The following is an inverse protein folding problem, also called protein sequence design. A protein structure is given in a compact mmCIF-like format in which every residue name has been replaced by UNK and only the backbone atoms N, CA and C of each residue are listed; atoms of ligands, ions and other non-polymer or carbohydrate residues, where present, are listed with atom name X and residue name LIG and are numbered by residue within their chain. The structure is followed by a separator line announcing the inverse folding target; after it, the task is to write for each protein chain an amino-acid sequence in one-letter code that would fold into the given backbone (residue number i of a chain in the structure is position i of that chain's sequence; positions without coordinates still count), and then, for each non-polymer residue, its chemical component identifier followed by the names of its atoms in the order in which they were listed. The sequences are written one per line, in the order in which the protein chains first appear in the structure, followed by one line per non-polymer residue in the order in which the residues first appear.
data_IF_644746016524
#
_entry.id   IF_644746016524
#
_cell.length_a   1.000
_cell.length_b   1.000
_cell.length_c   1.000
_cell.angle_alpha   90.00
_cell.angle_beta   90.00
_cell.angle_gamma   90.00
#
_symmetry.space_group_name_H-M   'P 1'
#
loop_
_entity.id
_entity.type
_entity.pdbx_description
1 polymer ?
#
# COMPACT_ATOMS: atom_id res chain seq x y z
N UNK A 1 -5.36 34.62 -13.51
CA UNK A 1 -4.13 33.69 -12.90
C UNK A 1 -4.56 34.79 -11.44
N UNK A 2 -4.87 33.74 -10.46
CA UNK A 2 -4.82 33.75 -9.12
C UNK A 2 -3.89 34.02 -8.41
N UNK A 3 -3.54 35.25 -6.97
CA UNK A 3 -2.61 35.54 -6.54
C UNK A 3 -1.67 34.59 -5.79
N UNK A 4 -2.24 33.04 -5.87
CA UNK A 4 -2.24 32.15 -5.39
C UNK A 4 -1.33 31.19 -5.94
N UNK A 5 -1.62 31.17 -7.36
CA UNK A 5 -0.33 30.96 -8.77
C UNK A 5 0.63 31.21 -8.73
N UNK A 6 0.95 32.48 -8.70
CA UNK A 6 2.32 33.83 -8.79
C UNK A 6 2.68 33.13 -6.93
N UNK A 7 2.50 33.22 -5.91
CA UNK A 7 3.03 33.04 -5.26
C UNK A 7 3.53 31.34 -5.22
N UNK A 8 2.82 30.52 -5.42
CA UNK A 8 3.25 28.80 -5.56
C UNK A 8 4.66 29.28 -7.16
N UNK A 9 4.28 29.47 -7.77
CA UNK A 9 5.60 29.72 -8.60
C UNK A 9 7.11 30.36 -8.13
N UNK A 10 6.79 31.70 -7.27
CA UNK A 10 7.58 32.60 -6.76
C UNK A 10 8.33 31.62 -5.87
N UNK A 11 7.71 30.46 -5.07
CA UNK A 11 8.24 29.29 -4.21
C UNK A 11 8.82 28.39 -4.80
N UNK A 12 8.60 27.63 -5.65
CA UNK A 12 9.05 26.70 -6.81
C UNK A 12 10.17 27.35 -7.61
N UNK A 13 10.43 28.65 -7.53
CA UNK A 13 11.42 28.97 -8.68
C UNK A 13 12.88 29.52 -7.73
N UNK A 14 12.32 29.66 -6.22
CA UNK A 14 13.34 30.72 -5.12
C UNK A 14 13.47 29.55 -4.15
N UNK A 15 12.92 28.76 -3.43
CA UNK A 15 12.50 28.38 -2.05
C UNK A 15 12.42 26.69 -1.81
N UNK A 16 12.00 25.99 -3.13
CA UNK A 16 12.05 24.89 -3.39
C UNK A 16 13.11 24.08 -3.67
N UNK A 17 13.21 23.28 -2.69
CA UNK A 17 14.52 22.16 -2.16
C UNK A 17 13.86 20.75 -3.06
N UNK A 18 15.39 20.26 -3.64
CA UNK A 18 14.76 18.59 -4.20
C UNK A 18 14.85 18.21 -3.10
N UNK A 19 13.60 17.28 -3.73
CA UNK A 19 13.29 16.06 -2.74
C UNK A 19 14.35 15.05 -2.57
N UNK A 20 14.59 14.68 -1.21
CA UNK A 20 16.10 14.04 -1.38
C UNK A 20 17.31 14.48 -0.40
N UNK A 21 17.20 16.12 -1.00
CA UNK A 21 17.97 16.65 -0.40
C UNK A 21 18.64 16.83 0.73
N UNK A 22 18.23 16.22 1.67
CA UNK A 22 18.01 16.72 3.39
C UNK A 22 17.60 15.55 4.11
N UNK A 23 17.55 16.22 5.42
CA UNK A 23 16.96 15.56 6.82
C UNK A 23 15.76 15.02 6.70
N UNK A 24 14.62 15.43 6.40
CA UNK A 24 13.16 14.94 5.99
C UNK A 24 13.32 13.81 6.13
N UNK A 25 12.16 13.32 7.03
CA UNK A 25 11.84 11.96 7.16
C UNK A 25 11.03 11.52 6.60
N UNK A 26 10.34 12.47 5.81
CA UNK A 26 8.85 12.61 5.02
C UNK A 26 8.58 12.37 3.47
N UNK A 27 7.58 11.73 2.73
CA UNK A 27 7.98 12.00 1.37
C UNK A 27 6.20 12.14 0.99
N UNK A 28 5.59 12.84 0.11
CA UNK A 28 6.47 13.99 -0.15
C UNK A 28 6.66 14.82 1.65
N UNK A 29 7.75 16.06 1.04
CA UNK A 29 8.55 16.70 2.67
C UNK A 29 7.57 17.60 2.80
N UNK A 30 7.58 17.97 3.92
CA UNK A 30 5.94 19.12 4.47
C UNK A 30 5.87 20.12 3.52
N UNK A 31 6.63 20.67 2.68
CA UNK A 31 6.92 21.81 1.87
C UNK A 31 6.81 21.68 0.48
N UNK A 32 6.61 20.48 0.01
CA UNK A 32 6.33 19.48 -1.27
C UNK A 32 4.52 19.01 -0.66
N UNK A 33 4.52 18.93 0.32
CA UNK A 33 3.00 18.30 0.60
C UNK A 33 1.73 19.82 0.45
N UNK A 34 2.57 20.64 1.01
CA UNK A 34 2.07 22.28 1.00
C UNK A 34 1.93 22.36 -0.44
N UNK A 35 2.57 22.45 -0.86
CA UNK A 35 2.44 23.09 -2.81
C UNK A 35 1.38 22.21 -3.22
N UNK A 36 1.14 20.87 -3.21
CA UNK A 36 0.39 19.81 -3.33
C UNK A 36 -1.19 20.26 -3.48
N UNK A 37 -1.11 20.44 -1.67
CA UNK A 37 -2.66 21.14 -1.46
C UNK A 37 -2.97 22.05 -1.58
N UNK A 38 -1.83 23.52 -2.07
CA UNK A 38 -2.28 24.58 -2.14
C UNK A 38 -2.68 24.91 -3.48
N UNK A 39 -2.48 24.23 -4.64
CA UNK A 39 -2.65 23.96 -5.92
C UNK A 39 -3.94 23.33 -5.90
N UNK A 40 -4.24 22.23 -5.59
CA UNK A 40 -5.35 21.36 -5.49
C UNK A 40 -6.38 21.97 -4.72
N UNK A 41 -6.40 22.80 -3.29
CA UNK A 41 -7.50 22.72 -3.04
C UNK A 41 -7.46 24.54 -2.72
N UNK A 42 -8.55 24.82 -1.81
CA UNK A 42 -8.83 26.25 -1.54
C UNK A 42 -7.99 26.55 -0.77
N UNK A 43 -7.96 27.85 -0.08
CA UNK A 43 -6.98 28.45 0.92
C UNK A 43 -7.16 27.47 2.20
N UNK A 44 -8.78 28.21 3.21
CA UNK A 44 -8.92 27.62 3.99
C UNK A 44 -8.42 25.82 3.90
N UNK A 45 -8.62 24.93 2.91
CA UNK A 45 -9.00 23.33 3.26
C UNK A 45 -6.96 22.98 2.86
N UNK A 46 -6.51 23.83 1.98
CA UNK A 46 -5.51 23.53 2.06
C UNK A 46 -4.56 24.04 3.32
N UNK A 47 -5.04 25.06 4.44
CA UNK A 47 -4.32 25.80 5.38
C UNK A 47 -4.51 24.05 6.38
N UNK A 48 -6.05 23.75 5.97
CA UNK A 48 -6.50 22.68 7.11
C UNK A 48 -5.53 21.53 6.84
N UNK A 49 -5.05 20.81 5.42
CA UNK A 49 -4.21 19.48 5.24
C UNK A 49 -2.97 19.90 5.54
N UNK A 50 -2.74 20.96 5.54
CA UNK A 50 -1.21 22.02 6.16
C UNK A 50 -0.90 21.50 7.41
N UNK A 51 -2.05 22.14 8.39
CA UNK A 51 -1.94 21.80 10.04
C UNK A 51 -1.78 20.54 10.34
N UNK A 52 -2.99 19.97 9.88
CA UNK A 52 -2.95 17.72 9.74
C UNK A 52 -1.19 17.53 9.88
N UNK A 53 -0.82 17.44 8.15
CA UNK A 53 0.41 17.79 8.06
C UNK A 53 1.47 17.58 9.13
N UNK A 54 1.54 18.91 9.64
CA UNK A 54 2.82 19.43 10.54
C UNK A 54 2.07 18.42 11.85
N UNK A 55 1.15 18.50 12.35
CA UNK A 55 0.80 17.77 13.92
C UNK A 55 1.45 16.06 13.88
N UNK A 56 1.57 15.66 12.32
CA UNK A 56 2.00 14.36 12.38
C UNK A 56 3.45 13.94 11.39
N UNK A 57 4.07 15.58 11.10
CA UNK A 57 5.29 15.07 10.38
C UNK A 57 6.55 14.72 11.72
N UNK A 58 7.15 13.78 10.64
CA UNK A 58 8.31 13.35 11.16
C UNK A 58 8.39 12.38 12.89
N UNK A 59 7.15 11.47 13.23
CA UNK A 59 6.85 10.83 14.03
C UNK A 59 5.53 9.86 14.03
N UNK A 60 5.02 8.95 14.44
CA UNK A 60 4.69 7.77 14.45
C UNK A 60 4.83 6.86 13.39
N UNK A 61 6.55 6.67 13.36
CA UNK A 61 6.85 5.30 12.34
C UNK A 61 5.91 4.58 11.97
N UNK A 62 5.28 4.17 12.73
CA UNK A 62 4.78 2.22 12.47
C UNK A 62 3.29 3.19 11.44
N UNK A 63 2.86 4.08 11.57
CA UNK A 63 1.49 4.33 10.97
C UNK A 63 1.88 5.22 9.68
N UNK A 64 3.51 4.89 9.03
CA UNK A 64 3.42 4.93 7.82
C UNK A 64 3.90 3.97 6.83
N UNK A 65 3.63 3.84 5.45
CA UNK A 65 4.40 2.83 4.33
C UNK A 65 5.34 3.68 3.91
N UNK A 66 6.80 2.92 3.27
CA UNK A 66 7.71 3.56 3.14
C UNK A 66 8.22 3.88 1.53
N UNK A 67 9.02 4.65 1.46
CA UNK A 67 8.80 4.65 0.02
C UNK A 67 11.00 4.92 0.09
N UNK A 68 11.26 5.12 -1.17
CA UNK A 68 12.62 4.75 -1.41
C UNK A 68 12.97 5.99 -2.43
N UNK A 69 13.73 7.12 -1.67
CA UNK A 69 13.97 7.98 -3.10
C UNK A 69 15.44 8.88 -2.68
N UNK A 70 16.09 8.38 -3.86
CA UNK A 70 17.19 9.08 -3.71
C UNK A 70 18.44 8.30 -2.81
N UNK A 71 17.75 7.23 -2.69
CA UNK A 71 18.85 5.83 -1.81
C UNK A 71 18.53 6.67 -0.11
N UNK A 72 17.81 7.25 -0.39
CA UNK A 72 16.89 7.21 1.58
C UNK A 72 15.55 6.57 1.47
N UNK A 73 15.44 6.16 2.54
CA UNK A 73 14.12 5.12 2.91
C UNK A 73 13.35 6.54 3.49
N UNK A 74 12.21 6.76 3.33
CA UNK A 74 10.90 8.19 3.69
C UNK A 74 9.59 7.19 4.25
N UNK A 75 9.31 8.22 4.82
CA UNK A 75 7.73 8.17 5.40
C UNK A 75 6.96 8.34 4.38
N UNK A 76 5.70 7.86 3.74
CA UNK A 76 4.79 8.01 2.77
C UNK A 76 3.37 8.54 3.07
N UNK A 77 3.43 9.45 2.66
CA UNK A 77 1.74 10.39 2.78
C UNK A 77 1.91 11.51 2.42
N UNK A 78 0.82 11.13 1.36
CA UNK A 78 0.18 11.82 0.43
C UNK A 78 -0.85 12.54 0.89
N UNK A 79 -1.47 13.59 0.43
CA UNK A 79 -3.01 14.04 0.53
C UNK A 79 -4.22 13.13 0.68
N UNK A 80 -5.04 13.15 1.35
CA UNK A 80 -5.95 12.43 1.63
C UNK A 80 -6.98 12.01 -0.03
N UNK A 81 -6.66 12.62 -1.03
CA UNK A 81 -7.46 12.70 -2.46
C UNK A 81 -6.73 12.21 -3.59
N UNK A 82 -5.08 12.17 -3.05
CA UNK A 82 -4.11 12.00 -3.66
C UNK A 82 -4.16 10.27 -4.23
N UNK A 83 -4.17 9.76 -5.33
CA UNK A 83 -4.01 8.34 -5.43
C UNK A 83 -2.10 8.33 -5.59
N UNK A 84 -1.90 7.70 -4.76
CA UNK A 84 -0.58 7.11 -4.18
C UNK A 84 -0.06 6.18 -5.55
N UNK A 85 1.20 6.43 -6.27
CA UNK A 85 1.05 5.31 -7.11
C UNK A 85 2.42 4.37 -6.92
N UNK A 86 1.81 3.05 -6.99
CA UNK A 86 2.28 2.07 -6.35
C UNK A 86 3.87 1.70 -6.50
N UNK A 87 4.29 2.82 -7.49
CA UNK A 87 5.99 2.56 -6.98
C UNK A 87 6.63 3.24 -6.04
N UNK A 88 6.03 4.02 -5.75
CA UNK A 88 6.66 4.80 -4.29
C UNK A 88 6.71 4.15 -3.27
N UNK A 89 5.41 2.88 -3.55
CA UNK A 89 6.08 1.73 -2.09
C UNK A 89 6.83 1.34 -2.24
N UNK A 90 7.92 1.21 -1.10
CA UNK A 90 9.27 0.85 -1.27
C UNK A 90 8.75 -0.55 -0.47
N UNK A 91 9.11 -1.75 -1.74
CA UNK A 91 8.83 -3.07 -1.47
C UNK A 91 10.03 -3.75 -1.86
N UNK A 92 10.71 -4.36 -0.84
CA UNK A 92 12.09 -5.16 -0.87
C UNK A 92 11.70 -6.41 -1.48
N UNK A 93 10.99 -7.09 -2.18
CA UNK A 93 10.35 -7.77 -2.41
C UNK A 93 10.79 -8.47 -3.54
N UNK A 94 12.11 -9.33 -3.91
CA UNK A 94 13.53 -9.98 -4.32
C UNK A 94 12.18 -11.04 -4.92
N UNK A 95 11.91 -10.61 -6.23
CA UNK A 95 11.94 -12.03 -7.11
C UNK A 95 12.76 -12.64 -7.87
N UNK A 96 12.20 -14.42 -7.83
CA UNK A 96 13.30 -15.39 -8.62
C UNK A 96 12.56 -15.96 -9.40
N UNK A 97 13.94 -16.40 -10.24
CA UNK A 97 13.20 -17.16 -11.36
C UNK A 97 12.75 -18.69 -10.91
N UNK A 98 11.89 -19.17 -11.85
CA UNK A 98 10.99 -19.99 -11.43
C UNK A 98 11.66 -21.57 -11.41
N UNK A 99 12.56 -22.27 -12.23
CA UNK A 99 13.70 -22.68 -11.72
C UNK A 99 15.13 -22.38 -12.22
N UNK A 100 16.13 -23.36 -10.97
CA UNK A 100 17.48 -23.08 -11.47
C UNK A 100 18.50 -24.43 -11.75
N UNK A 101 17.40 -25.22 -11.86
CA UNK A 101 17.90 -26.56 -12.11
C UNK A 101 17.71 -27.09 -13.54
N UNK A 102 18.71 -27.10 -14.89
CA UNK A 102 18.53 -27.54 -16.14
C UNK A 102 19.90 -27.87 -16.17
N UNK A 103 20.62 -28.80 -16.60
CA UNK A 103 22.18 -29.38 -16.98
C UNK A 103 22.50 -28.94 -18.07
N UNK A 104 22.15 -28.34 -18.63
CA UNK A 104 22.49 -27.78 -19.67
C UNK A 104 22.92 -26.03 -19.96
N UNK A 105 24.00 -25.62 -19.67
CA UNK A 105 24.52 -24.53 -19.71
C UNK A 105 24.45 -23.52 -20.74
N UNK A 106 23.51 -24.22 -22.06
CA UNK A 106 23.11 -22.89 -23.40
C UNK A 106 21.95 -23.26 -23.43
N UNK A 107 20.99 -23.26 -22.11
CA UNK A 107 19.81 -22.74 -22.14
C UNK A 107 19.57 -21.34 -22.45
N UNK A 108 18.25 -20.68 -23.14
CA UNK A 108 17.99 -19.44 -23.21
C UNK A 108 17.31 -19.10 -22.21
N UNK A 109 16.67 -20.48 -21.34
CA UNK A 109 15.66 -20.08 -20.18
C UNK A 109 16.63 -20.05 -19.12
N UNK A 110 18.08 -20.27 -18.98
CA UNK A 110 18.77 -20.39 -18.00
C UNK A 110 19.29 -19.28 -17.82
N UNK A 111 19.71 -18.37 -18.94
CA UNK A 111 20.11 -16.92 -19.02
C UNK A 111 19.01 -16.30 -18.76
N UNK A 112 17.74 -16.36 -19.09
CA UNK A 112 16.42 -15.56 -18.29
C UNK A 112 16.71 -15.87 -16.86
N UNK A 113 16.39 -17.10 -16.30
CA UNK A 113 17.18 -16.90 -14.91
C UNK A 113 17.63 -16.52 -13.79
N UNK A 114 18.74 -16.42 -14.85
CA UNK A 114 20.14 -15.80 -14.17
C UNK A 114 19.86 -14.25 -14.46
N UNK A 115 19.33 -13.29 -15.17
CA UNK A 115 18.89 -12.50 -15.18
C UNK A 115 17.73 -11.96 -14.28
N UNK A 116 16.85 -12.76 -14.19
CA UNK A 116 15.64 -12.80 -12.83
C UNK A 116 16.30 -12.71 -11.68
N UNK A 117 17.11 -13.83 -11.38
CA UNK A 117 17.75 -13.70 -10.40
C UNK A 117 19.02 -12.83 -10.02
N UNK A 118 19.67 -11.86 -10.89
CA UNK A 118 20.06 -10.50 -10.55
C UNK A 118 19.19 -9.71 -10.38
N UNK A 119 18.05 -9.68 -10.76
CA UNK A 119 17.38 -8.53 -10.39
C UNK A 119 16.75 -7.48 -11.55
N UNK A 120 17.76 -8.38 -13.03
CA UNK A 120 17.63 -7.44 -13.77
C UNK A 120 16.25 -7.90 -15.04
N UNK A 121 15.10 -7.24 -14.33
CA UNK A 121 13.75 -8.28 -15.19
C UNK A 121 13.16 -7.46 -16.39
N UNK A 122 13.82 -5.99 -16.61
CA UNK A 122 13.64 -5.63 -17.50
C UNK A 122 14.72 -6.06 -18.93
N UNK A 123 15.96 -6.80 -18.42
CA UNK A 123 16.71 -7.27 -19.60
C UNK A 123 16.03 -8.86 -19.62
N UNK A 124 15.52 -9.55 -18.73
CA UNK A 124 14.83 -10.91 -18.48
C UNK A 124 13.46 -10.51 -20.01
N UNK A 125 12.99 -9.93 -19.58
CA UNK A 125 11.65 -9.41 -20.32
C UNK A 125 11.86 -9.47 -21.61
N UNK A 126 12.98 -8.28 -21.91
CA UNK A 126 13.84 -8.49 -23.36
C UNK A 126 13.73 -9.94 -24.24
N UNK A 127 14.55 -10.44 -23.26
CA UNK A 127 15.25 -12.11 -23.48
C UNK A 127 13.86 -12.71 -23.86
N UNK A 128 12.92 -13.14 -23.09
CA UNK A 128 11.97 -13.85 -23.23
C UNK A 128 11.26 -12.95 -24.50
N UNK A 129 10.60 -11.75 -24.68
CA UNK A 129 10.17 -11.12 -25.90
C UNK A 129 10.41 -11.74 -27.19
N UNK A 130 12.05 -11.39 -27.23
CA UNK A 130 12.75 -12.13 -28.56
C UNK A 130 12.56 -13.58 -28.55
N UNK A 131 12.42 -14.54 -27.72
CA UNK A 131 12.38 -15.91 -27.93
C UNK A 131 10.79 -15.77 -28.32
N UNK A 132 9.78 -15.20 -27.61
CA UNK A 132 8.54 -15.39 -28.41
C UNK A 132 8.68 -15.18 -29.80
N UNK A 133 8.69 -13.77 -30.02
CA UNK A 133 9.24 -13.50 -31.61
C UNK A 133 9.61 -14.46 -32.87
N UNK A 134 11.32 -15.11 -31.85
CA UNK A 134 11.08 -16.08 -32.76
C UNK A 134 10.58 -17.62 -32.73
N UNK A 135 9.67 -17.38 -32.12
CA UNK A 135 8.55 -18.96 -31.73
C UNK A 135 9.03 -20.16 -31.61
N UNK A 136 10.69 -19.57 -30.55
CA UNK A 136 11.28 -20.50 -30.32
C UNK A 136 11.18 -21.56 -29.10
N UNK A 137 10.47 -20.71 -28.14
CA UNK A 137 10.19 -21.37 -26.96
C UNK A 137 8.76 -20.73 -26.23
N UNK A 138 8.27 -21.40 -26.39
CA UNK A 138 6.41 -21.42 -25.77
C UNK A 138 6.46 -22.70 -24.18
N UNK A 139 6.98 -22.48 -23.16
CA UNK A 139 6.86 -23.40 -21.83
C UNK A 139 6.35 -22.29 -21.29
N UNK A 140 5.73 -23.27 -19.91
CA UNK A 140 4.79 -22.76 -19.24
C UNK A 140 5.63 -21.26 -18.24
N UNK A 141 6.80 -22.30 -18.49
CA UNK A 141 7.69 -21.43 -17.68
C UNK A 141 8.50 -20.53 -17.94
N UNK A 142 8.64 -20.19 -19.17
CA UNK A 142 8.95 -18.84 -19.76
C UNK A 142 7.90 -17.74 -19.66
N UNK A 143 6.76 -18.57 -19.86
CA UNK A 143 5.29 -17.07 -19.47
C UNK A 143 5.19 -17.15 -17.79
N UNK A 144 5.59 -17.93 -17.28
CA UNK A 144 5.66 -17.89 -15.69
C UNK A 144 6.74 -16.37 -15.53
N UNK A 145 8.07 -16.71 -15.85
CA UNK A 145 9.25 -15.99 -15.69
C UNK A 145 9.00 -14.69 -16.44
N UNK A 146 8.22 -14.52 -17.27
CA UNK A 146 7.16 -13.37 -17.85
C UNK A 146 6.61 -12.38 -16.66
N UNK A 147 5.29 -13.25 -16.16
CA UNK A 147 4.63 -12.73 -15.08
C UNK A 147 5.30 -12.00 -14.10
N UNK A 148 6.50 -13.02 -13.67
CA UNK A 148 7.70 -13.38 -12.85
C UNK A 148 8.21 -11.46 -12.93
N UNK A 149 9.20 -10.89 -14.15
CA UNK A 149 9.44 -10.10 -14.63
C UNK A 149 8.68 -8.79 -14.26
N UNK A 150 6.91 -8.92 -15.19
CA UNK A 150 6.51 -8.04 -14.50
C UNK A 150 6.16 -7.19 -13.54
N UNK A 151 6.07 -8.16 -12.48
CA UNK A 151 5.48 -8.44 -10.89
C UNK A 151 6.93 -7.49 -10.38
N UNK A 152 7.97 -7.54 -10.71
CA UNK A 152 9.54 -6.94 -10.61
C UNK A 152 10.03 -6.21 -11.33
N UNK A 153 9.18 -5.51 -12.06
CA UNK A 153 8.96 -4.28 -12.51
C UNK A 153 8.00 -3.03 -11.87
N UNK A 154 7.28 -3.94 -11.46
CA UNK A 154 5.93 -3.38 -10.94
C UNK A 154 4.67 -3.07 -11.89
N UNK A 155 4.72 -3.80 -13.25
CA UNK A 155 4.08 -3.57 -14.24
C UNK A 155 2.95 -4.28 -13.97
N UNK A 156 2.14 -4.34 -13.26
CA UNK A 156 1.02 -5.51 -12.81
C UNK A 156 -0.09 -5.34 -14.34
N UNK A 157 -0.32 -4.44 -14.77
CA UNK A 157 -1.55 -3.92 -15.49
C UNK A 157 -1.30 -4.62 -16.71
N UNK A 158 -0.08 -4.09 -17.22
CA UNK A 158 0.70 -5.18 -18.42
C UNK A 158 0.56 -6.58 -18.24
N UNK A 159 0.84 -6.78 -17.32
CA UNK A 159 0.46 -8.49 -17.09
C UNK A 159 -1.06 -9.39 -17.52
N UNK A 160 -1.56 -8.57 -16.51
CA UNK A 160 -3.31 -8.76 -16.78
C UNK A 160 -3.48 -8.73 -18.38
N UNK A 161 -3.22 -7.36 -18.96
CA UNK A 161 -3.21 -7.47 -20.75
C UNK A 161 -2.51 -8.48 -21.34
N UNK A 162 -1.12 -8.88 -21.00
CA UNK A 162 -0.31 -9.56 -21.71
C UNK A 162 -1.05 -10.98 -21.53
N UNK A 163 -1.33 -11.31 -20.21
CA UNK A 163 -2.12 -12.40 -20.24
C UNK A 163 -3.42 -12.89 -21.16
N UNK A 164 -4.43 -11.63 -21.07
CA UNK A 164 -5.38 -11.71 -21.94
C UNK A 164 -5.21 -11.83 -23.09
N UNK A 165 -4.72 -10.95 -24.12
CA UNK A 165 -4.71 -10.85 -25.08
C UNK A 165 -3.20 -11.91 -25.74
N UNK A 166 -1.98 -12.00 -25.36
CA UNK A 166 -1.17 -12.31 -26.19
C UNK A 166 -0.96 -14.28 -25.46
N UNK A 167 -1.24 -13.95 -24.29
CA UNK A 167 -0.95 -15.94 -23.83
C UNK A 167 -1.59 -17.07 -24.60
N UNK A 168 -1.11 -17.93 -25.45
CA UNK A 168 -2.07 -18.93 -25.77
C UNK A 168 -2.96 -19.53 -25.08
N UNK A 169 -3.50 -20.54 -25.11
CA UNK A 169 -4.50 -20.56 -24.34
C UNK A 169 -4.36 -22.31 -23.97
N UNK A 170 -3.58 -22.35 -24.38
CA UNK A 170 -2.47 -24.11 -23.77
C UNK A 170 -2.07 -23.70 -22.86
N UNK A 171 -1.41 -22.23 -22.48
CA UNK A 171 -0.52 -21.95 -21.38
C UNK A 171 -1.27 -21.39 -20.17
N UNK A 172 -2.27 -20.72 -20.27
CA UNK A 172 -3.74 -20.48 -19.58
C UNK A 172 -4.15 -21.08 -19.27
N UNK A 173 -4.55 -22.54 -19.50
CA UNK A 173 -5.20 -23.76 -18.90
C UNK A 173 -4.26 -24.08 -18.04
N UNK A 174 -2.89 -23.89 -18.01
CA UNK A 174 -2.11 -24.54 -16.81
C UNK A 174 -2.24 -23.85 -15.42
N UNK A 175 -2.72 -24.97 -14.65
CA UNK A 175 -2.58 -23.89 -12.97
C UNK A 175 -1.94 -23.58 -12.45
N UNK A 176 -0.75 -23.36 -12.57
CA UNK A 176 0.36 -23.03 -12.24
C UNK A 176 0.00 -21.60 -12.48
N UNK A 177 0.11 -21.17 -14.00
CA UNK A 177 0.21 -19.88 -14.86
C UNK A 177 -0.92 -19.32 -13.95
N UNK A 178 -2.48 -19.85 -13.53
CA UNK A 178 -3.83 -19.59 -12.92
C UNK A 178 -3.29 -19.08 -11.88
N UNK A 179 -2.55 -19.63 -11.06
CA UNK A 179 -1.94 -18.92 -9.51
C UNK A 179 -0.97 -18.11 -9.89
N UNK A 180 -0.07 -18.04 -10.08
CA UNK A 180 0.70 -16.89 -10.65
C UNK A 180 0.03 -15.57 -10.98
N UNK A 181 -1.31 -15.57 -11.83
CA UNK A 181 -2.24 -14.96 -12.49
C UNK A 181 -2.89 -14.49 -11.24
N UNK A 182 -3.51 -15.09 -10.60
CA UNK A 182 -4.26 -15.21 -9.12
C UNK A 182 -3.17 -14.00 -8.06
N UNK A 183 -2.08 -14.58 -8.10
CA UNK A 183 -0.85 -13.52 -7.26
C UNK A 183 -0.93 -12.07 -8.09
N UNK A 184 -1.24 -11.50 -9.30
CA UNK A 184 -1.04 -10.35 -9.72
C UNK A 184 -2.37 -9.78 -9.66
N UNK A 185 -3.37 -10.47 -9.78
CA UNK A 185 -5.11 -10.37 -9.35
C UNK A 185 -5.22 -9.77 -8.39
N UNK A 186 -4.27 -10.36 -6.84
CA UNK A 186 -4.64 -10.16 -5.32
C UNK A 186 -3.73 -8.78 -5.04
N UNK A 187 -2.98 -8.42 -6.20
CA UNK A 187 -2.26 -6.62 -5.88
C UNK A 187 -3.03 -5.89 -6.49
N UNK A 188 -3.78 -6.11 -7.37
CA UNK A 188 -4.66 -5.17 -7.61
C UNK A 188 -6.15 -5.29 -7.57
N UNK A 189 -6.31 -6.04 -6.46
CA UNK A 189 -7.34 -6.21 -5.98
C UNK A 189 -8.67 -6.69 -7.03
N UNK A 190 -8.15 -6.94 -8.11
CA UNK A 190 -9.45 -7.43 -9.09
C UNK A 190 -9.70 -8.61 -9.06
N UNK A 191 -10.97 -8.96 -8.00
CA UNK A 191 -11.48 -9.99 -7.30
C UNK A 191 -12.51 -10.99 -8.20
N UNK A 192 -13.38 -9.83 -9.06
CA UNK A 192 -13.89 -10.72 -10.19
C UNK A 192 -13.34 -11.49 -11.23
N UNK A 193 -12.35 -11.08 -11.64
CA UNK A 193 -11.33 -11.89 -12.85
C UNK A 193 -10.75 -12.91 -11.55
N UNK A 194 -10.30 -12.91 -10.52
CA UNK A 194 -9.77 -14.09 -9.37
C UNK A 194 -10.51 -14.77 -9.41
N UNK A 195 -12.36 -14.53 -9.04
CA UNK A 195 -13.28 -15.60 -9.26
C UNK A 195 -13.58 -16.71 -9.81
N UNK A 196 -13.69 -15.92 -11.65
CA UNK A 196 -13.27 -16.30 -12.47
C UNK A 196 -12.41 -17.64 -12.77
N UNK A 197 -11.23 -17.24 -12.85
CA UNK A 197 -9.71 -18.17 -12.73
C UNK A 197 -10.07 -18.72 -11.93
N UNK A 198 -10.19 -19.07 -10.72
CA UNK A 198 -10.25 -19.76 -9.17
C UNK A 198 -11.63 -21.25 -9.97
N UNK A 199 -12.82 -20.73 -10.19
CA UNK A 199 -13.87 -21.47 -11.40
C UNK A 199 -13.42 -22.65 -12.06
N UNK A 200 -12.64 -21.57 -12.75
CA UNK A 200 -11.63 -22.99 -14.13
C UNK A 200 -10.99 -23.50 -13.66
N UNK A 201 -10.36 -23.39 -12.69
CA UNK A 201 -9.35 -24.51 -11.45
C UNK A 201 -10.16 -25.67 -11.65
N UNK A 202 -9.99 -26.78 -11.83
CA UNK A 202 -10.63 -28.13 -11.91
C UNK A 202 -10.82 -28.94 -10.33
N UNK A 203 -11.41 -29.32 -9.86
CA UNK A 203 -11.86 -29.88 -8.86
C UNK A 203 -11.05 -31.79 -8.73
N UNK A 204 -9.94 -31.43 -9.49
CA UNK A 204 -9.17 -32.90 -10.03
C UNK A 204 -8.51 -33.51 -8.26
N UNK A 205 -8.57 -34.39 -8.20
CA UNK A 205 -8.38 -35.35 -7.07
C UNK A 205 -6.09 -35.51 -6.44
N UNK A 206 -6.37 -34.00 -7.23
CA UNK A 206 -4.31 -34.35 -6.93
C UNK A 206 -4.54 -33.42 -5.86
N UNK A 207 -4.48 -33.69 -4.72
CA UNK A 207 -4.53 -32.91 -3.31
C UNK A 207 -3.60 -32.13 -3.43
N UNK A 208 -2.48 -31.69 -3.82
CA UNK A 208 -1.59 -30.22 -3.56
C UNK A 208 -2.56 -29.05 -4.89
N UNK A 209 -3.08 -29.51 -5.69
CA UNK A 209 -3.81 -28.26 -6.91
C UNK A 209 -4.82 -27.75 -6.04
N UNK A 210 -5.74 -28.62 -4.96
CA UNK A 210 -7.13 -28.35 -4.60
C UNK A 210 -6.96 -27.91 -3.22
N UNK A 211 -5.99 -28.05 -2.54
CA UNK A 211 -5.30 -27.09 -1.24
C UNK A 211 -4.67 -26.23 -1.57
N UNK A 212 -3.86 -25.48 -3.03
CA UNK A 212 -3.61 -24.29 -3.42
C UNK A 212 -4.88 -24.05 -3.89
N UNK A 213 -6.06 -24.12 -4.52
CA UNK A 213 -7.32 -23.78 -4.93
C UNK A 213 -8.04 -23.00 -3.86
N UNK A 214 -8.21 -23.79 -2.23
CA UNK A 214 -8.69 -23.23 -1.35
C UNK A 214 -7.77 -22.32 -0.53
N UNK A 215 -6.40 -22.59 -0.72
CA UNK A 215 -5.90 -21.33 0.04
C UNK A 215 -6.19 -20.17 -0.90
N UNK A 216 -6.35 -19.92 -1.92
CA UNK A 216 -6.27 -18.73 -2.90
C UNK A 216 -8.05 -17.88 -2.60
N UNK A 217 -8.81 -19.14 -2.41
CA UNK A 217 -9.70 -18.85 -2.19
C UNK A 217 -10.52 -18.28 -1.00
N UNK A 218 -9.56 -18.50 -0.02
CA UNK A 218 -9.32 -18.14 1.56
C UNK A 218 -8.82 -16.97 1.88
N UNK A 219 -7.87 -16.83 0.92
CA UNK A 219 -6.97 -15.23 0.86
C UNK A 219 -7.44 -14.27 0.04
N UNK A 220 -8.27 -14.47 -0.44
CA UNK A 220 -9.74 -13.43 -1.22
C UNK A 220 -10.39 -13.49 -0.47
N UNK A 221 -11.29 -14.06 -0.19
CA UNK A 221 -12.26 -13.99 1.03
C UNK A 221 -11.84 -13.01 2.20
N UNK A 222 -10.67 -13.22 2.65
CA UNK A 222 -10.02 -12.09 3.86
C UNK A 222 -9.72 -11.12 3.03
N UNK A 223 -8.80 -10.93 2.15
CA UNK A 223 -9.25 -9.53 1.29
C UNK A 223 -10.21 -8.65 0.83
N UNK A 224 -11.45 -9.43 0.73
CA UNK A 224 -12.73 -8.99 0.91
C UNK A 224 -13.15 -8.97 2.12
N UNK A 225 -12.58 -9.04 3.16
CA UNK A 225 -12.82 -9.08 4.51
C UNK A 225 -13.82 -9.83 4.58
N UNK A 226 -14.45 -10.65 3.78
CA UNK A 226 -15.54 -11.98 4.29
C UNK A 226 -15.27 -13.22 5.10
N UNK A 227 -14.43 -12.85 6.40
CA UNK A 227 -14.20 -14.09 7.53
C UNK A 227 -14.91 -15.24 7.70
N UNK A 228 -15.95 -15.69 7.49
CA UNK A 228 -16.74 -16.35 7.52
C UNK A 228 -16.55 -17.34 6.42
N UNK A 229 -16.72 -16.88 5.07
CA UNK A 229 -16.14 -17.82 3.58
C UNK A 229 -14.58 -17.67 4.00
N UNK A 230 -13.54 -17.33 4.31
CA UNK A 230 -12.22 -17.31 4.51
C UNK A 230 -12.22 -18.63 5.60
N UNK A 231 -12.88 -18.36 6.72
CA UNK A 231 -12.67 -19.75 7.73
C UNK A 231 -12.99 -21.08 7.30
N UNK A 232 -14.45 -21.29 6.23
CA UNK A 232 -14.39 -21.99 5.34
C UNK A 232 -13.52 -22.59 4.45
N UNK A 233 -12.82 -21.61 3.73
CA UNK A 233 -12.32 -22.26 2.90
C UNK A 233 -10.62 -22.71 3.26
N UNK A 234 -10.28 -22.00 4.93
CA UNK A 234 -8.93 -22.44 5.62
C UNK A 234 -9.56 -23.91 6.03
N UNK A 235 -10.70 -23.80 6.31
CA UNK A 235 -10.90 -25.16 6.89
C UNK A 235 -10.85 -26.63 5.86
N UNK A 236 -11.52 -26.48 4.79
CA UNK A 236 -10.97 -26.97 3.59
C UNK A 236 -9.79 -27.56 3.27
N UNK A 237 -9.06 -26.01 3.36
CA UNK A 237 -7.37 -26.75 3.15
C UNK A 237 -6.95 -27.57 4.30
N UNK A 238 -7.63 -27.27 5.72
CA UNK A 238 -6.53 -27.74 6.83
C UNK A 238 -7.27 -29.23 6.69
N UNK A 239 -8.30 -29.48 5.95
CA UNK A 239 -8.76 -31.36 5.56
C UNK A 239 -8.00 -31.64 4.57
N UNK A 240 -7.56 -30.78 3.37
CA UNK A 240 -7.16 -31.52 2.17
C UNK A 240 -5.26 -31.60 2.01
N UNK A 241 -5.00 -30.70 3.11
CA UNK A 241 -3.02 -30.68 3.30
C UNK A 241 -2.83 -30.14 4.64
N UNK A 242 -3.28 -31.26 5.89
CA UNK A 242 -3.05 -30.78 7.13
C UNK A 242 -1.77 -30.27 7.97
N UNK A 243 -1.74 -28.86 8.34
CA UNK A 243 -0.57 -28.49 8.58
C UNK A 243 -0.67 -27.53 9.61
N UNK A 244 -0.55 -28.30 11.19
CA UNK A 244 -0.86 -28.09 12.25
C UNK A 244 -0.42 -26.95 12.72
N UNK A 245 0.53 -26.40 12.54
CA UNK A 245 1.25 -24.80 12.95
C UNK A 245 0.90 -23.63 11.71
N UNK A 246 0.44 -23.81 10.73
CA UNK A 246 -0.22 -23.49 9.69
C UNK A 246 -1.27 -22.93 10.02
N UNK A 247 -2.82 -24.19 10.33
CA UNK A 247 -3.93 -24.02 9.92
C UNK A 247 -4.54 -23.39 12.01
N UNK A 248 -3.71 -23.64 13.21
CA UNK A 248 -3.76 -23.29 13.76
C UNK A 248 -3.65 -21.71 13.94
N UNK A 249 -2.47 -20.81 13.10
CA UNK A 249 -2.30 -19.51 13.36
C UNK A 249 -3.18 -18.96 12.29
N UNK A 250 -3.75 -19.35 11.11
CA UNK A 250 -4.63 -19.08 10.34
C UNK A 250 -6.03 -19.12 11.34
N UNK A 251 -6.42 -19.76 11.47
CA UNK A 251 -7.88 -19.88 12.25
C UNK A 251 -7.72 -18.67 13.14
N UNK A 252 -6.82 -18.70 14.21
CA UNK A 252 -6.21 -17.64 15.15
C UNK A 252 -6.49 -16.15 14.29
N UNK A 253 -5.48 -16.02 13.61
CA UNK A 253 -5.55 -14.71 12.90
C UNK A 253 -6.86 -14.43 11.57
N UNK A 254 -8.15 -15.17 11.60
CA UNK A 254 -9.51 -15.05 11.10
C UNK A 254 -10.70 -14.69 12.35
N UNK A 255 -10.04 -15.14 13.68
CA UNK A 255 -10.97 -15.59 14.61
C UNK A 255 -10.70 -13.67 14.94
N UNK A 256 -9.12 -13.24 15.23
CA UNK A 256 -8.85 -11.92 15.34
C UNK A 256 -9.55 -11.12 14.59
N UNK A 257 -9.56 -11.40 13.58
CA UNK A 257 -10.50 -10.41 12.04
C UNK A 257 -12.03 -10.40 12.51
N UNK A 258 -12.10 -11.42 12.72
CA UNK A 258 -14.12 -11.48 13.00
C UNK A 258 -14.11 -11.03 13.96
N UNK A 259 -13.58 -11.29 15.18
CA UNK A 259 -13.90 -10.63 16.53
C UNK A 259 -13.14 -8.55 16.97
N UNK A 260 -12.53 -8.80 15.80
CA UNK A 260 -11.92 -6.86 15.88
C UNK A 260 -13.18 -5.80 15.27
N UNK A 261 -13.29 -5.09 16.68
CA UNK A 261 -14.05 -3.74 16.49
C UNK A 261 -13.29 -2.69 15.30
N UNK A 262 -13.47 -2.16 14.44
CA UNK A 262 -12.84 -1.23 13.88
C UNK A 262 -13.63 -0.44 14.73
N UNK A 263 -12.16 0.93 14.85
CA UNK A 263 -11.97 2.04 15.73
C UNK A 263 -13.05 2.84 14.40
N UNK A 264 -14.02 3.92 14.99
CA UNK A 264 -14.90 4.84 14.94
C UNK A 264 -14.65 6.19 14.19
N UNK A 265 -14.18 6.51 12.95
CA UNK A 265 -13.20 7.77 12.65
C UNK A 265 -14.12 8.89 13.07
N UNK A 266 -15.72 9.16 13.20
CA UNK A 266 -16.00 9.78 14.10
C UNK A 266 -16.26 10.07 15.65
N UNK A 267 -15.91 8.94 15.86
CA UNK A 267 -15.54 9.08 17.87
C UNK A 267 -14.17 9.47 18.23
N UNK A 268 -13.08 9.00 17.29
CA UNK A 268 -12.01 10.25 16.86
C UNK A 268 -12.18 11.59 17.24
N UNK A 269 -12.92 12.05 15.91
CA UNK A 269 -13.19 13.43 14.99
C UNK A 269 -13.78 14.29 16.85
N UNK A 270 -14.91 13.41 17.29
CA UNK A 270 -15.27 13.65 18.22
C UNK A 270 -14.73 14.19 19.79
N UNK A 271 -13.61 13.14 20.08
CA UNK A 271 -12.88 13.47 20.92
C UNK A 271 -11.38 14.29 21.10
N UNK A 272 -11.18 14.40 19.62
CA UNK A 272 -10.21 15.99 19.47
C UNK A 272 -10.98 17.55 19.38
N UNK A 273 -12.47 17.43 19.95
CA UNK A 273 -12.64 18.72 20.28
C UNK A 273 -11.77 19.08 21.16
N UNK A 274 -11.10 18.42 22.46
CA UNK A 274 -9.99 17.94 23.13
C UNK A 274 -8.71 17.87 21.97
N UNK A 275 -8.07 18.93 21.94
CA UNK A 275 -7.00 18.58 21.09
C UNK A 275 -5.93 17.45 21.74
N UNK A 276 -5.64 16.15 20.29
CA UNK A 276 -4.76 15.04 20.71
C UNK A 276 -5.55 13.66 21.18
N UNK A 277 -6.66 14.01 21.95
CA UNK A 277 -7.98 13.28 22.22
C UNK A 277 -7.80 11.57 21.15
N UNK A 278 -8.29 12.55 19.85
CA UNK A 278 -8.54 11.44 18.92
C UNK A 278 -7.40 10.82 17.86
N UNK A 279 -6.02 11.34 18.60
CA UNK A 279 -4.76 10.87 18.45
C UNK A 279 -4.42 10.13 19.44
N UNK A 280 -5.22 9.89 20.55
CA UNK A 280 -5.12 9.09 21.87
C UNK A 280 -5.55 7.55 21.19
N UNK A 281 -7.22 7.80 21.17
CA UNK A 281 -7.78 6.90 20.66
C UNK A 281 -7.21 6.44 19.33
N UNK A 282 -6.54 6.78 18.56
CA UNK A 282 -6.11 5.86 17.41
C UNK A 282 -4.79 5.47 17.79
N UNK A 283 -4.01 5.52 18.82
CA UNK A 283 -2.50 4.77 19.37
C UNK A 283 -1.12 5.96 18.66
N UNK A 284 -1.78 6.99 18.52
CA UNK A 284 -0.76 8.07 18.23
C UNK A 284 -0.20 9.14 19.34
N UNK A 285 0.41 8.78 20.23
CA UNK A 285 0.86 9.67 21.11
C UNK A 285 1.70 10.42 20.92
N UNK A 286 2.61 10.61 19.63
CA UNK A 286 3.15 11.54 19.40
C UNK A 286 2.58 12.97 18.42
N UNK A 287 1.77 12.54 17.39
CA UNK A 287 0.80 13.23 16.98
C UNK A 287 -0.49 13.54 18.22
N UNK A 288 -0.60 13.20 19.76
CA UNK A 288 -1.39 14.06 19.81
C UNK A 288 -0.73 14.85 20.63
N UNK A 289 0.10 14.84 21.61
CA UNK A 289 1.65 15.46 22.22
C UNK A 289 1.49 16.95 21.50
N UNK A 290 1.51 16.36 19.87
CA UNK A 290 1.88 17.43 18.74
C UNK A 290 0.47 18.70 18.78
N UNK A 291 -0.25 17.83 18.88
CA UNK A 291 -1.87 18.41 18.19
C UNK A 291 -1.82 18.83 19.30
N UNK A 292 -2.18 18.81 21.34
CA UNK A 292 -1.98 19.24 22.24
C UNK A 292 -1.14 20.56 22.71
N UNK A 293 -0.07 20.47 22.09
CA UNK A 293 1.07 21.81 22.10
C UNK A 293 0.95 22.71 21.43
N UNK A 294 0.50 22.61 20.06
CA UNK A 294 0.44 23.08 19.08
C UNK A 294 -1.23 24.25 19.15
N UNK A 295 -2.21 23.68 19.45
CA UNK A 295 -3.92 24.44 20.00
C UNK A 295 -3.09 25.15 21.03
N UNK A 296 -2.21 24.80 22.09
CA UNK A 296 -2.36 25.79 23.65
C UNK A 296 -1.63 26.88 22.86
N UNK A 297 -0.57 26.64 22.29
CA UNK A 297 0.34 27.48 22.71
C UNK A 297 -0.42 28.82 21.39
N UNK A 298 -1.19 28.44 20.49
CA UNK A 298 -1.72 29.15 19.15
C UNK A 298 -2.46 29.95 20.29
N UNK A 299 -3.75 29.28 20.90
CA UNK A 299 -4.67 29.37 21.44
C UNK A 299 -4.26 30.53 22.60
N UNK A 300 -3.15 30.50 23.66
CA UNK A 300 -2.56 31.21 24.17
C UNK A 300 -1.95 32.31 23.63
N UNK A 301 -1.15 32.35 22.66
CA UNK A 301 -0.74 33.67 21.50
C UNK A 301 -2.06 34.21 21.05
N UNK A 302 -3.06 33.75 21.06
CA UNK A 302 -4.28 34.59 19.96
C UNK A 302 -4.70 35.05 21.71
N UNK A 303 -4.95 34.67 22.46
CA UNK A 303 -5.80 34.93 23.87
C UNK A 303 -4.89 36.67 24.81
N UNK A 304 -3.84 36.50 24.36
CA UNK A 304 -2.57 37.27 24.92
C UNK A 304 -2.60 38.63 24.15
N UNK A 305 -2.31 38.43 22.85
CA UNK A 305 -2.89 39.79 21.92
C UNK A 305 -3.76 40.16 21.81
N UNK A 306 -4.99 39.16 22.36
CA UNK A 306 -6.48 40.21 22.19
C UNK A 306 -6.20 40.80 23.76
N UNK A 307 -5.87 40.42 25.09
CA UNK A 307 -5.56 41.09 25.85
C UNK A 307 -4.44 42.33 26.02
N UNK A 308 -3.75 42.13 24.63
CA UNK A 308 -2.75 43.73 24.69
C UNK A 308 -3.25 44.23 23.85
N UNK A 309 -4.19 44.21 23.33
CA UNK A 309 -5.53 44.84 22.31
C UNK A 309 -4.74 45.36 20.51
N UNK A 310 -3.68 44.10 20.59
CA UNK A 310 -2.72 43.85 19.28
C UNK A 310 -3.51 43.07 18.09
N UNK A 311 -5.27 43.28 18.22
CA UNK A 311 -6.25 42.72 17.05
C UNK A 311 -5.41 42.22 15.76
N UNK A 312 -4.35 42.81 15.37
CA UNK A 312 -3.84 42.52 14.03
C UNK A 312 -3.14 40.92 14.19
N UNK A 313 -2.25 40.90 15.40
CA UNK A 313 -1.35 39.59 15.88
C UNK A 313 -2.63 38.62 15.81
N UNK A 314 -3.65 39.13 17.34
CA UNK A 314 -4.61 38.33 17.45
C UNK A 314 -5.74 37.66 16.05
N UNK A 315 -6.09 38.29 15.14
CA UNK A 315 -6.73 37.71 14.43
C UNK A 315 -5.74 36.97 12.96
N UNK A 316 -4.18 37.50 12.99
CA UNK A 316 -3.54 36.43 11.98
C UNK A 316 -3.31 34.67 12.75
N UNK A 317 -3.01 34.80 13.99
CA UNK A 317 -2.89 34.10 14.82
C UNK A 317 -4.12 32.96 15.00
N UNK A 318 -5.21 33.93 15.10
CA UNK A 318 -6.53 33.73 15.19
C UNK A 318 -6.98 32.24 13.86
N UNK A 319 -6.56 32.70 12.75
CA UNK A 319 -6.80 31.87 11.89
C UNK A 319 -6.02 30.54 11.69
N UNK A 320 -4.38 30.97 11.79
CA UNK A 320 -3.59 29.81 12.28
C UNK A 320 -3.79 28.53 13.43
N UNK A 321 -4.48 29.29 14.39
CA UNK A 321 -4.85 28.43 15.26
C UNK A 321 -5.91 27.90 15.29
N UNK A 322 -7.13 28.06 14.60
CA UNK A 322 -8.57 27.49 13.55
C UNK A 322 -8.10 26.64 12.83
N UNK A 323 -7.02 26.92 12.03
CA UNK A 323 -6.47 26.00 10.75
C UNK A 323 -5.78 24.58 11.49
N UNK A 324 -5.22 24.93 12.38
CA UNK A 324 -4.29 23.91 13.56
C UNK A 324 -5.35 22.75 14.07
N UNK A 325 -6.70 23.48 14.80
CA UNK A 325 -7.70 22.69 15.49
C UNK A 325 -8.44 21.98 14.75
N UNK A 326 -8.97 22.53 13.42
CA UNK A 326 -9.76 21.98 12.17
C UNK A 326 -8.86 20.54 11.67
N UNK A 327 -7.22 21.07 11.54
CA UNK A 327 -6.54 19.74 11.02
C UNK A 327 -6.58 18.83 12.33
N UNK A 328 -6.31 18.83 13.39
CA UNK A 328 -6.67 17.74 14.35
C UNK A 328 -7.46 17.43 14.30
N UNK A 329 -9.07 17.82 13.99
CA UNK A 329 -10.39 17.13 14.13
C UNK A 329 -10.28 15.85 13.07
N UNK A 330 -9.76 16.65 11.56
CA UNK A 330 -9.75 16.10 10.45
C UNK A 330 -8.55 14.83 10.97
N UNK A 331 -7.00 15.32 10.81
CA UNK A 331 -6.34 14.45 10.95
C UNK A 331 -6.97 13.34 12.19
N UNK A 332 -7.10 13.51 13.47
CA UNK A 332 -7.71 12.35 14.13
C UNK A 332 -8.98 11.35 13.50
N UNK A 333 -9.86 11.80 12.54
CA UNK A 333 -10.79 10.77 11.88
C UNK A 333 -10.36 10.00 11.00
N UNK A 334 -9.25 10.79 10.18
CA UNK A 334 -8.33 10.00 9.71
C UNK A 334 -7.31 9.30 9.69
N UNK A 335 -6.79 9.08 11.28
CA UNK A 335 -5.93 8.34 11.54
C UNK A 335 -6.87 6.91 12.27
N UNK A 336 -7.91 7.25 12.07
CA UNK A 336 -9.09 5.38 12.69
C UNK A 336 -9.07 4.94 11.56
N UNK A 337 -9.53 5.50 10.37
CA UNK A 337 -9.46 4.91 9.31
C UNK A 337 -7.85 4.19 8.74
N UNK A 338 -7.29 4.75 8.70
CA UNK A 338 -5.75 4.04 9.10
C UNK A 338 -5.14 3.33 10.22
N UNK A 339 -5.27 3.20 11.19
CA UNK A 339 -5.43 1.94 12.58
C UNK A 339 -6.32 1.15 11.22
N UNK A 340 -7.37 0.65 11.11
CA UNK A 340 -8.40 -0.21 11.04
C UNK A 340 -7.99 -0.85 9.87
N UNK A 341 -7.30 0.01 8.94
CA UNK A 341 -7.02 -0.60 7.38
C UNK A 341 -5.72 -1.51 8.12
N UNK A 342 -4.71 -0.66 8.64
CA UNK A 342 -3.33 -1.31 8.81
C UNK A 342 -3.46 -2.47 9.42
N UNK A 343 -4.64 -3.13 10.83
CA UNK A 343 -4.82 -4.26 11.36
C UNK A 343 -5.29 -5.22 10.60
N UNK A 344 -6.42 -4.70 9.36
CA UNK A 344 -6.35 -6.15 8.89
C UNK A 344 -5.56 -6.02 7.55
N UNK A 345 -5.22 -5.57 7.00
CA UNK A 345 -4.04 -5.72 5.69
C UNK A 345 -2.62 -6.27 6.94
N UNK A 346 -2.51 -6.37 8.13
CA UNK A 346 -1.08 -6.81 8.23
C UNK A 346 -2.14 -8.45 9.17
N UNK A 347 -3.11 -8.58 9.12
CA UNK A 347 -3.64 -9.90 9.28
C UNK A 347 -3.67 -10.63 7.57
N UNK A 348 -4.38 -10.04 6.69
CA UNK A 348 -4.39 -10.42 5.12
C UNK A 348 -2.99 -10.89 5.05
N UNK A 349 -1.85 -10.20 5.49
CA UNK A 349 -0.52 -10.11 4.61
C UNK A 349 -0.06 -11.64 4.91
N UNK A 350 -0.30 -11.57 6.33
CA UNK A 350 -0.02 -12.44 7.11
C UNK A 350 -0.46 -14.36 6.54
N UNK A 351 -1.64 -14.16 6.46
CA UNK A 351 -2.60 -15.13 5.88
C UNK A 351 -2.21 -15.24 4.77
N UNK A 352 -1.70 -14.36 3.74
CA UNK A 352 -1.02 -14.52 2.21
C UNK A 352 0.31 -15.55 2.56
N UNK A 353 0.98 -14.69 3.33
CA UNK A 353 2.39 -15.43 3.15
C UNK A 353 2.50 -17.06 3.86
N UNK A 354 1.73 -17.21 4.68
CA UNK A 354 1.27 -18.82 5.32
C UNK A 354 0.67 -19.51 4.10
N UNK A 355 0.22 -18.90 3.11
CA UNK A 355 -0.47 -20.02 2.67
C UNK A 355 -0.23 -19.90 0.85
N UNK A 356 0.61 -18.74 0.64
CA UNK A 356 0.98 -18.50 -1.26
C UNK A 356 2.21 -19.46 -1.52
N UNK A 357 2.34 -20.64 -0.84
CA UNK A 357 3.60 -21.51 -1.43
C UNK A 357 3.04 -22.92 -0.60
N UNK A 358 2.18 -23.21 -1.04
CA UNK A 358 1.38 -24.56 -0.72
C UNK A 358 1.67 -24.98 -1.74
N UNK A 359 2.78 -26.64 -1.69
CA UNK A 359 3.24 -27.54 -2.56
C UNK A 359 2.16 -28.18 -2.98
#
# INVERSE_FOLDING_TARGET
MSALSDYVNIYKKYLHRDEGSGTCAMYPSCSQYGLIVFEDCYFPKAMMYMADRLIRCGHDFNCYDLTLNKGQLLLLDFPPYAEIPRTYIHNNKQYYSYTDWDIKPDSTLLFINHLINKQMYQEALIEIEKTQFQKRLLTTQLFTNKLICYKGLGQVENAIFDYEVHFPESIKNSPKIKFEMLDILLTVENFDMARKLLAEIPDNNINSIISQKYAWQGIFSAYQENWNEASKYFNLLASSNTEPKRDKENFQLIQEAATFKKKKPWVAASLSLIPGLGYVYTQRPKSALTSFVMNSLLGYAVFTSIKQKNYGTAALLGVFNLSFYMGNISGSKRSASQYNRRKLQKIQSTLYQNNKSIN
#
